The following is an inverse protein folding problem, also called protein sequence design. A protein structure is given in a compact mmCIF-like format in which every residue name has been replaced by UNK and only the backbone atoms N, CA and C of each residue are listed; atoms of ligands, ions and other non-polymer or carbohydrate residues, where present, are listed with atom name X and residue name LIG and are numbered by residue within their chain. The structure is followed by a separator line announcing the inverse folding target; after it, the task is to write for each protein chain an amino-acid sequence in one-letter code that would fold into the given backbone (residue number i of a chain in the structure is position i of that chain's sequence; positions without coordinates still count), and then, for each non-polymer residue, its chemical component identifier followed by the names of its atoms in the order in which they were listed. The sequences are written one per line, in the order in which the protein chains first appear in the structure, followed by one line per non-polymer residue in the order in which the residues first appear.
data_IF_329013339640
#
_entry.id   IF_329013339640
#
_cell.length_a   1.000
_cell.length_b   1.000
_cell.length_c   1.000
_cell.angle_alpha   90.00
_cell.angle_beta   90.00
_cell.angle_gamma   90.00
#
_symmetry.space_group_name_H-M   'P 1'
#
loop_
_entity.id
_entity.type
_entity.pdbx_description
1 polymer ?
#
# COMPACT_ATOMS: atom_id res chain seq x y z
N UNK A 1 -1.82 3.01 5.32
CA UNK A 1 -3.12 3.13 5.22
C UNK A 1 -3.29 4.18 4.44
N UNK A 2 -2.22 5.59 4.32
CA UNK A 2 -1.98 6.33 3.36
C UNK A 2 -2.00 6.42 2.06
N UNK A 3 -1.62 5.02 1.51
CA UNK A 3 -1.81 4.53 0.25
C UNK A 3 -2.85 3.97 -0.61
N UNK A 4 -3.82 3.44 0.29
CA UNK A 4 -5.39 3.06 0.51
C UNK A 4 -5.68 4.08 0.43
N UNK A 5 -6.16 5.18 0.77
CA UNK A 5 -6.33 6.51 0.90
C UNK A 5 -6.17 6.73 -0.36
N UNK A 6 -5.45 7.24 -0.30
CA UNK A 6 -4.74 7.77 -2.13
C UNK A 6 -5.49 7.17 -3.48
N UNK A 7 -5.62 6.05 -3.02
CA UNK A 7 -5.97 4.86 -4.25
C UNK A 7 -7.20 5.48 -4.59
N UNK A 8 -8.37 5.42 -3.33
CA UNK A 8 -9.50 5.83 -3.35
C UNK A 8 -9.59 7.36 -3.45
N UNK A 9 -9.25 7.97 -3.07
CA UNK A 9 -9.06 9.58 -3.79
C UNK A 9 -9.40 10.58 -5.12
N UNK A 10 -10.23 10.47 -5.40
CA UNK A 10 -11.11 10.90 -6.69
C UNK A 10 -9.77 12.03 -7.28
N UNK A 11 -8.70 12.80 -6.61
CA UNK A 11 -8.36 13.60 -6.86
C UNK A 11 -8.55 14.83 -6.53
N UNK A 12 -7.73 15.74 -6.31
CA UNK A 12 -7.74 17.37 -6.54
C UNK A 12 -6.74 17.54 -7.13
N UNK A 13 -6.80 19.02 -7.69
CA UNK A 13 -5.68 20.47 -7.99
C UNK A 13 -5.67 21.23 -7.53
N UNK A 14 -4.07 20.51 -6.34
CA UNK A 14 -3.82 21.82 -5.79
C UNK A 14 -2.76 23.21 -6.04
N UNK A 15 -2.89 24.28 -5.76
CA UNK A 15 -2.10 25.61 -6.47
C UNK A 15 -0.92 25.33 -5.41
N UNK A 16 -0.72 25.01 -3.98
CA UNK A 16 0.60 24.71 -3.52
C UNK A 16 0.96 24.21 -2.64
N UNK A 17 0.61 23.07 -2.26
CA UNK A 17 0.33 22.42 -1.18
C UNK A 17 0.44 21.04 -1.77
N UNK A 18 1.43 19.65 -0.82
CA UNK A 18 1.03 18.08 -0.91
C UNK A 18 1.32 17.24 0.06
N UNK A 19 1.10 17.48 1.60
CA UNK A 19 1.11 16.75 2.46
C UNK A 19 0.29 17.42 3.70
N UNK A 20 -0.36 16.66 4.27
CA UNK A 20 -1.76 17.45 5.26
C UNK A 20 -2.18 16.90 6.64
N UNK A 21 -0.97 15.66 7.30
CA UNK A 21 -1.10 15.90 8.19
C UNK A 21 0.04 14.91 9.67
N UNK A 22 0.21 15.59 10.88
CA UNK A 22 1.04 15.82 11.74
C UNK A 22 0.44 14.76 13.31
N UNK A 23 0.69 13.74 12.90
CA UNK A 23 -0.03 13.13 14.79
C UNK A 23 0.61 13.72 15.96
N UNK A 24 -0.03 14.34 17.26
CA UNK A 24 0.69 14.57 18.01
C UNK A 24 0.01 14.12 19.15
N UNK A 25 0.48 13.65 20.41
CA UNK A 25 -0.43 13.92 21.54
C UNK A 25 -1.55 14.77 21.99
N UNK A 26 -1.40 15.97 21.56
CA UNK A 26 -2.47 17.43 22.01
C UNK A 26 -1.79 18.27 21.08
N UNK A 27 -3.28 18.52 20.67
CA UNK A 27 -3.25 19.77 19.43
C UNK A 27 -3.04 20.87 20.03
N UNK A 28 -1.74 21.73 19.60
CA UNK A 28 -1.64 23.09 19.79
C UNK A 28 -1.84 24.23 19.26
N UNK A 29 -1.82 23.20 17.54
CA UNK A 29 -2.30 24.17 16.71
C UNK A 29 -3.39 24.28 16.12
N UNK A 30 -4.48 25.05 16.50
CA UNK A 30 -5.92 24.92 15.90
C UNK A 30 -5.81 25.01 14.43
N UNK A 31 -5.26 25.99 13.83
CA UNK A 31 -5.47 26.23 12.40
C UNK A 31 -3.91 25.21 11.58
N UNK A 32 -4.42 24.86 10.20
CA UNK A 32 -3.18 24.69 9.55
C UNK A 32 -1.95 25.76 9.28
N UNK A 33 -0.68 25.28 9.16
CA UNK A 33 0.09 26.05 8.32
C UNK A 33 1.07 25.51 7.53
N UNK A 34 1.02 26.49 6.86
CA UNK A 34 1.65 25.84 5.12
C UNK A 34 3.48 26.14 5.64
N UNK A 35 4.05 25.12 5.81
CA UNK A 35 5.72 25.23 5.41
C UNK A 35 6.68 24.56 4.21
N UNK A 36 7.05 25.39 3.86
CA UNK A 36 8.14 24.76 2.58
C UNK A 36 7.06 23.88 1.69
N UNK A 37 5.42 24.41 1.24
CA UNK A 37 4.45 23.84 0.79
C UNK A 37 3.87 22.16 1.40
N UNK A 38 4.29 22.56 2.37
CA UNK A 38 3.63 21.59 3.31
C UNK A 38 2.23 22.17 3.99
N UNK A 39 1.37 21.74 4.21
CA UNK A 39 0.19 21.55 5.11
C UNK A 39 0.32 21.00 5.90
N UNK A 40 1.00 21.68 7.12
CA UNK A 40 0.64 20.89 8.13
C UNK A 40 -0.11 20.80 9.17
N UNK A 41 -1.15 19.85 9.59
CA UNK A 41 -2.39 20.16 10.20
C UNK A 41 -1.87 18.81 11.73
N UNK A 42 -1.93 19.39 13.03
CA UNK A 42 -1.89 18.54 14.18
C UNK A 42 -3.11 17.31 14.29
N UNK A 43 -3.39 16.28 14.20
CA UNK A 43 -4.37 15.48 14.51
C UNK A 43 -3.89 14.79 16.20
N UNK A 44 -4.80 15.02 17.11
CA UNK A 44 -4.43 14.19 18.49
C UNK A 44 -4.77 12.66 17.94
N UNK A 45 -3.43 11.85 18.43
CA UNK A 45 -3.17 10.55 18.31
C UNK A 45 -2.31 9.93 19.55
N UNK A 46 -3.08 8.64 20.19
CA UNK A 46 -2.46 8.23 21.43
C UNK A 46 -1.84 7.03 20.67
N UNK A 47 -0.42 7.32 20.82
CA UNK A 47 1.00 6.40 20.24
C UNK A 47 1.02 4.97 20.73
N UNK A 48 0.77 5.15 22.37
CA UNK A 48 0.44 4.11 23.59
C UNK A 48 -0.78 3.06 23.39
N UNK A 49 -1.81 3.73 22.93
CA UNK A 49 -2.49 2.98 22.82
C UNK A 49 -2.92 1.91 21.57
N UNK A 50 -2.36 3.15 20.55
CA UNK A 50 -2.34 2.47 19.07
C UNK A 50 -1.60 1.12 19.18
N UNK A 51 -0.35 1.33 20.33
CA UNK A 51 0.97 0.46 19.99
C UNK A 51 0.22 -1.12 20.91
N UNK A 52 -0.25 -1.19 21.53
CA UNK A 52 -1.33 -1.86 22.53
C UNK A 52 -2.45 -2.56 21.56
N UNK A 53 -3.01 -1.71 20.92
CA UNK A 53 -4.35 -2.52 19.94
C UNK A 53 -4.01 -3.24 18.74
N UNK A 54 -4.74 -4.09 18.70
CA UNK A 54 -4.90 -5.63 17.69
C UNK A 54 -4.87 -4.72 16.47
N UNK A 55 -4.70 -5.76 15.46
CA UNK A 55 -4.47 -5.54 13.93
C UNK A 55 -5.91 -4.47 13.14
N UNK A 56 -6.53 -4.85 13.64
CA UNK A 56 -8.49 -4.40 12.60
C UNK A 56 -8.68 -3.03 13.48
N UNK A 57 -8.11 -3.08 15.12
CA UNK A 57 -8.06 -1.80 15.42
C UNK A 57 -7.10 -0.43 15.09
N UNK A 58 -5.71 -1.02 15.10
CA UNK A 58 -4.78 -0.51 14.19
C UNK A 58 -5.18 0.44 12.74
N UNK A 59 -5.60 -0.84 12.10
CA UNK A 59 -6.01 0.08 10.62
C UNK A 59 -6.99 1.05 11.33
N UNK A 60 -8.41 0.99 12.02
CA UNK A 60 -9.39 1.91 12.09
C UNK A 60 -8.80 3.17 12.51
N UNK A 61 -8.07 3.15 13.15
CA UNK A 61 -7.59 4.71 14.51
C UNK A 61 -6.52 4.85 13.05
N UNK A 62 -5.57 4.41 12.24
CA UNK A 62 -4.78 5.00 11.39
C UNK A 62 -5.49 5.58 10.39
N UNK A 63 -6.57 5.05 9.71
CA UNK A 63 -7.85 5.99 9.13
C UNK A 63 -8.56 6.92 9.75
N UNK A 64 -9.22 6.69 10.81
CA UNK A 64 -9.64 7.52 11.59
C UNK A 64 -8.53 9.18 11.87
N UNK A 65 -7.32 8.59 11.82
CA UNK A 65 -6.79 9.84 12.24
C UNK A 65 -6.17 10.54 11.11
N UNK A 66 -5.79 9.83 9.75
CA UNK A 66 -5.74 10.38 8.60
C UNK A 66 -6.34 11.03 8.15
N UNK A 67 -7.99 10.63 8.22
CA UNK A 67 -8.95 11.07 7.29
C UNK A 67 -9.19 12.52 8.24
N UNK A 68 -9.26 12.77 9.74
CA UNK A 68 -9.83 13.55 10.42
C UNK A 68 -8.74 15.05 9.99
N UNK A 69 -7.24 14.50 10.03
CA UNK A 69 -6.39 15.29 9.31
C UNK A 69 -6.52 15.84 7.77
N UNK A 70 -7.47 15.04 7.04
CA UNK A 70 -7.52 15.63 5.53
C UNK A 70 -8.61 16.82 5.52
N UNK A 71 -10.06 16.53 6.51
CA UNK A 71 -11.07 16.88 6.25
C UNK A 71 -10.61 18.41 7.38
N UNK A 72 -9.06 18.65 7.95
CA UNK A 72 -9.28 19.89 8.57
C UNK A 72 -8.14 20.06 7.51
N UNK A 73 -7.75 20.05 6.98
CA UNK A 73 -7.12 20.93 5.96
C UNK A 73 -7.72 21.49 4.85
N UNK A 74 -8.99 20.37 4.58
CA UNK A 74 -9.63 20.69 3.39
C UNK A 74 -10.46 21.80 3.57
N UNK A 75 -11.26 21.74 4.75
CA UNK A 75 -12.06 22.69 5.40
C UNK A 75 -11.17 24.20 5.25
N UNK A 76 -9.96 24.53 6.16
CA UNK A 76 -9.31 25.38 6.14
C UNK A 76 -8.63 25.36 4.33
N UNK A 77 -9.03 25.04 3.55
CA UNK A 77 -8.21 25.14 1.72
C UNK A 77 -9.45 25.80 1.39
N UNK A 78 -11.02 25.12 1.76
CA UNK A 78 -11.90 25.65 1.18
C UNK A 78 -12.29 24.36 -0.06
N UNK A 79 -11.22 23.55 0.22
CA UNK A 79 -11.42 21.94 -0.72
C UNK A 79 -12.95 21.63 -0.36
N UNK A 80 -13.31 20.38 -1.32
CA UNK A 80 -14.62 19.74 -1.12
C UNK A 80 -14.19 18.73 -0.27
N UNK A 81 -15.17 18.87 0.58
CA UNK A 81 -15.19 17.64 1.50
C UNK A 81 -15.17 16.37 1.41
N UNK A 82 -16.24 16.21 0.56
CA UNK A 82 -17.26 15.14 -0.44
C UNK A 82 -15.92 13.94 -0.54
N UNK A 83 -14.99 14.68 -1.17
CA UNK A 83 -13.34 14.05 -1.87
C UNK A 83 -13.07 13.23 -1.01
N UNK A 84 -12.68 13.35 0.46
CA UNK A 84 -12.22 13.42 1.02
C UNK A 84 -13.18 12.13 1.97
N UNK A 85 -14.28 12.18 1.82
CA UNK A 85 -15.43 11.47 2.41
C UNK A 85 -15.39 10.18 1.41
N UNK A 86 -15.85 10.08 0.07
CA UNK A 86 -15.34 9.62 -0.51
C UNK A 86 -14.33 8.46 -0.74
N UNK A 87 -13.18 9.12 -0.51
CA UNK A 87 -11.58 8.17 0.08
C UNK A 87 -11.68 7.54 1.08
N UNK A 88 -12.45 7.90 2.03
CA UNK A 88 -12.97 7.10 3.75
C UNK A 88 -13.80 6.05 2.98
N UNK A 89 -15.02 6.01 2.27
CA UNK A 89 -15.62 5.09 2.53
C UNK A 89 -15.29 4.12 1.46
N UNK A 90 -14.67 4.32 0.66
CA UNK A 90 -13.63 3.02 0.05
C UNK A 90 -12.81 2.62 0.79
N UNK A 91 -11.73 3.17 1.31
CA UNK A 91 -10.98 1.88 2.24
C UNK A 91 -12.32 1.44 2.99
N UNK A 92 -13.08 1.42 3.65
CA UNK A 92 -14.16 1.26 4.39
C UNK A 92 -14.59 -0.06 3.67
N UNK A 93 -14.97 0.28 2.49
CA UNK A 93 -15.68 -1.17 1.38
C UNK A 93 -14.89 -2.18 1.36
N UNK A 94 -13.36 -1.69 1.53
CA UNK A 94 -12.20 -2.42 1.26
C UNK A 94 -11.89 -3.22 2.44
N UNK A 95 -12.56 -2.96 3.61
CA UNK A 95 -12.17 -3.89 4.92
C UNK A 95 -10.90 -3.59 5.25
N UNK A 96 -10.31 -2.23 4.71
CA UNK A 96 -9.09 -1.97 5.05
C UNK A 96 -8.14 -2.41 4.76
N UNK A 97 -7.91 -3.38 3.54
CA UNK A 97 -7.18 -4.40 3.35
C UNK A 97 -6.18 -3.51 1.58
N UNK A 98 -4.77 -3.22 2.38
CA UNK A 98 -3.96 -2.54 1.70
C UNK A 98 -3.13 -3.66 1.12
N UNK A 99 -4.02 -4.56 -0.33
CA UNK A 99 -3.47 -5.26 -0.99
C UNK A 99 -3.24 -5.08 -2.40
N UNK A 100 -2.26 -5.67 -3.39
CA UNK A 100 -2.19 -4.61 -4.68
C UNK A 100 -1.07 -6.33 -5.37
N UNK A 101 -1.41 -5.91 -6.51
CA UNK A 101 -0.37 -7.12 -7.30
C UNK A 101 0.70 -6.04 -7.60
N UNK A 102 1.68 -6.72 -8.20
CA UNK A 102 3.13 -6.16 -8.65
C UNK A 102 3.88 -7.39 -9.59
N UNK A 103 4.14 -6.91 -10.88
CA UNK A 103 3.53 -5.84 -11.67
C UNK A 103 1.50 -5.88 -11.68
N UNK A 104 1.16 -4.75 -11.89
CA UNK A 104 -0.03 -4.55 -11.94
C UNK A 104 -0.45 -5.62 -13.49
N UNK A 105 -0.04 -5.91 -14.30
CA UNK A 105 -0.04 -6.89 -15.12
C UNK A 105 0.20 -8.27 -15.09
N UNK A 106 -0.43 -9.30 -15.01
CA UNK A 106 0.34 -10.82 -15.21
C UNK A 106 1.55 -11.07 -15.68
N UNK A 107 2.96 -11.44 -15.98
CA UNK A 107 3.54 -11.62 -16.69
C UNK A 107 3.56 -13.07 -17.24
N UNK A 108 3.22 -13.47 -18.15
CA UNK A 108 3.37 -15.10 -18.89
C UNK A 108 4.92 -15.42 -19.51
N UNK A 109 4.92 -16.51 -19.00
CA UNK A 109 6.20 -17.45 -20.07
C UNK A 109 6.27 -17.70 -21.13
N UNK A 110 7.47 -18.05 -21.96
CA UNK A 110 7.45 -17.25 -23.42
C UNK A 110 6.54 -18.09 -23.88
N UNK A 111 5.76 -19.59 -23.86
CA UNK A 111 4.67 -20.26 -24.85
C UNK A 111 3.48 -19.62 -24.02
N UNK A 112 2.83 -18.94 -23.03
CA UNK A 112 1.78 -18.55 -22.74
C UNK A 112 1.02 -19.24 -22.17
N UNK A 113 1.63 -20.34 -21.52
CA UNK A 113 1.01 -21.08 -20.54
C UNK A 113 0.79 -21.37 -19.04
N UNK A 114 1.78 -20.36 -18.36
CA UNK A 114 1.78 -19.65 -17.18
C UNK A 114 1.87 -18.69 -17.41
N UNK A 115 1.24 -18.04 -16.42
CA UNK A 115 1.30 -16.71 -15.81
C UNK A 115 2.09 -16.64 -14.44
N UNK A 116 2.36 -15.19 -13.60
CA UNK A 116 2.71 -14.84 -12.63
C UNK A 116 2.82 -13.10 -12.18
N UNK A 117 2.48 -12.95 -11.25
CA UNK A 117 2.20 -11.65 -10.41
C UNK A 117 3.36 -12.25 -8.77
N UNK A 118 3.11 -11.10 -8.08
CA UNK A 118 3.17 -10.94 -6.99
C UNK A 118 2.68 -10.24 -5.99
N UNK A 119 1.90 -11.20 -5.51
CA UNK A 119 0.62 -10.72 -4.47
C UNK A 119 1.51 -9.96 -3.15
N UNK A 120 1.43 -8.17 -2.94
CA UNK A 120 1.70 -7.86 -1.95
C UNK A 120 0.58 -7.03 -0.92
N UNK A 121 1.16 -6.99 0.35
CA UNK A 121 0.08 -7.02 1.06
C UNK A 121 0.52 -6.19 2.41
N UNK A 122 0.30 -4.46 2.67
CA UNK A 122 0.86 -3.97 3.63
C UNK A 122 0.07 -3.41 4.89
N UNK A 123 0.58 -4.29 5.67
CA UNK A 123 -0.20 -4.33 7.15
C UNK A 123 0.28 -3.36 8.46
N UNK A 124 -0.28 -3.15 9.33
CA UNK A 124 0.27 -1.99 10.69
C UNK A 124 1.45 -2.43 10.95
N UNK A 125 2.08 -3.90 10.76
CA UNK A 125 3.12 -4.86 11.85
C UNK A 125 3.85 -4.97 10.48
N UNK A 126 3.80 -5.33 9.79
CA UNK A 126 4.39 -6.03 8.10
C UNK A 126 4.11 -5.61 6.59
N UNK A 127 5.54 -5.90 6.11
CA UNK A 127 4.92 -5.50 4.44
C UNK A 127 5.64 -7.26 4.17
N UNK A 128 4.67 -7.71 3.07
CA UNK A 128 4.98 -9.48 2.62
C UNK A 128 4.69 -9.28 1.06
N UNK A 129 5.23 -10.03 0.96
CA UNK A 129 5.46 -10.73 -0.88
C UNK A 129 5.50 -12.03 -0.94
N UNK A 130 4.08 -12.61 -1.81
CA UNK A 130 4.66 -13.48 -2.33
C UNK A 130 4.26 -13.84 -3.88
N UNK A 131 5.06 -14.44 -4.33
CA UNK A 131 5.14 -15.26 -6.00
C UNK A 131 3.86 -15.86 -6.34
N UNK A 132 3.03 -15.64 -7.13
CA UNK A 132 1.88 -16.53 -7.46
C UNK A 132 1.80 -16.99 -8.68
N UNK A 133 1.76 -18.08 -9.13
CA UNK A 133 1.71 -18.80 -10.79
C UNK A 133 0.61 -19.13 -10.82
N UNK A 134 -0.04 -19.11 -11.80
CA UNK A 134 -1.46 -19.71 -12.25
C UNK A 134 -1.28 -20.01 -13.74
N UNK A 135 -1.93 -21.12 -14.15
CA UNK A 135 -2.19 -21.33 -15.50
C UNK A 135 -3.45 -20.38 -16.17
N UNK A 136 -3.45 -20.74 -17.62
CA UNK A 136 -4.35 -19.68 -18.49
C UNK A 136 -5.80 -19.90 -18.33
N UNK A 137 -6.52 -20.84 -17.61
CA UNK A 137 -7.69 -21.14 -16.66
C UNK A 137 -7.22 -20.40 -15.68
N UNK A 138 -6.37 -19.55 -14.88
CA UNK A 138 -6.56 -18.97 -13.36
C UNK A 138 -6.49 -20.58 -12.21
N UNK A 139 -6.15 -21.75 -12.51
CA UNK A 139 -5.74 -22.82 -12.18
C UNK A 139 -4.17 -22.51 -11.55
N UNK A 140 -4.37 -22.33 -10.41
CA UNK A 140 -3.10 -22.44 -9.52
C UNK A 140 -1.61 -23.38 -9.92
N UNK A 141 -0.55 -23.02 -10.05
CA UNK A 141 0.73 -24.00 -10.22
C UNK A 141 1.51 -23.51 -9.24
N UNK A 142 1.73 -22.90 -8.55
CA UNK A 142 2.46 -22.56 -6.96
C UNK A 142 2.24 -20.94 -6.33
N UNK A 143 3.08 -21.24 -5.63
CA UNK A 143 3.07 -19.82 -4.68
C UNK A 143 4.29 -19.99 -3.53
N UNK A 144 5.34 -18.88 -3.58
CA UNK A 144 6.43 -18.62 -3.09
C UNK A 144 6.53 -17.32 -2.28
N UNK A 145 6.91 -17.63 -1.00
CA UNK A 145 7.17 -16.40 0.03
C UNK A 145 8.38 -15.23 -0.63
N UNK A 146 8.56 -14.34 -0.60
CA UNK A 146 9.63 -13.59 -0.89
C UNK A 146 10.54 -12.93 -0.05
N UNK A 147 9.31 -12.26 1.05
CA UNK A 147 9.47 -11.33 2.33
C UNK A 147 8.76 -11.25 2.86
N UNK A 148 8.85 -10.34 4.54
CA UNK A 148 8.56 -10.20 5.26
C UNK A 148 9.47 -9.07 5.59
N UNK A 149 9.17 -7.68 5.60
CA UNK A 149 9.97 -6.59 5.86
C UNK A 149 8.61 -5.70 7.16
N UNK A 150 9.79 -4.99 6.95
CA UNK A 150 8.98 -3.58 7.98
C UNK A 150 8.09 -2.90 7.09
N UNK A 151 6.96 -2.50 7.47
CA UNK A 151 5.62 -1.98 7.04
C UNK A 151 6.04 -0.51 6.44
N UNK A 152 7.65 0.04 6.26
CA UNK A 152 8.07 1.24 5.81
C UNK A 152 8.63 0.90 4.31
N UNK A 153 8.20 1.56 3.29
CA UNK A 153 8.53 1.50 1.96
C UNK A 153 9.88 1.78 1.68
N UNK A 154 10.74 2.26 2.61
CA UNK A 154 12.27 2.23 2.46
C UNK A 154 12.88 0.68 2.25
N UNK A 155 11.99 0.29 3.13
CA UNK A 155 12.76 -1.55 3.11
C UNK A 155 11.97 -2.24 2.18
N UNK A 156 10.90 -2.33 1.67
CA UNK A 156 10.42 -2.97 0.88
C UNK A 156 10.26 -2.28 -0.92
N UNK A 157 10.01 -1.27 -0.85
CA UNK A 157 10.23 -0.77 -2.25
C UNK A 157 11.51 -1.12 -3.63
N UNK A 158 12.88 -1.40 -2.73
CA UNK A 158 13.83 -1.73 -3.42
C UNK A 158 13.38 -3.31 -3.62
N UNK A 159 12.74 -4.27 -3.16
CA UNK A 159 12.71 -5.28 -3.73
C UNK A 159 11.32 -5.25 -4.78
N UNK A 160 10.60 -4.21 -5.11
CA UNK A 160 9.62 -4.47 -6.39
C UNK A 160 10.69 -3.76 -7.63
N UNK A 161 11.40 -4.40 -8.13
CA UNK A 161 12.15 -4.53 -9.31
C UNK A 161 11.29 -5.36 -10.47
N UNK A 162 12.07 -6.08 -11.17
CA UNK A 162 11.17 -6.96 -12.25
C UNK A 162 11.16 -8.91 -11.97
N UNK A 163 9.97 -9.00 -12.46
CA UNK A 163 9.41 -10.18 -12.42
C UNK A 163 9.71 -11.41 -13.73
N UNK A 164 10.10 -12.03 -13.73
CA UNK A 164 11.43 -12.26 -14.82
C UNK A 164 10.80 -13.79 -14.75
N UNK A 165 10.38 -14.10 -15.82
CA UNK A 165 10.65 -16.21 -16.14
C UNK A 165 11.86 -16.15 -16.96
N UNK A 166 12.96 -16.89 -15.97
CA UNK A 166 14.20 -17.62 -16.11
C UNK A 166 13.93 -18.72 -17.25
N UNK A 167 12.82 -19.62 -17.41
CA UNK A 167 12.59 -20.73 -18.36
C UNK A 167 10.96 -20.67 -18.24
N UNK A 168 10.57 -22.06 -18.92
CA UNK A 168 9.01 -21.91 -19.03
C UNK A 168 8.43 -22.26 -17.53
N UNK A 169 9.18 -23.09 -16.52
CA UNK A 169 8.83 -23.39 -15.38
C UNK A 169 9.05 -22.82 -14.28
N UNK A 170 10.28 -21.89 -14.49
CA UNK A 170 10.95 -20.83 -13.21
C UNK A 170 10.39 -19.29 -12.91
N UNK A 171 9.61 -18.45 -12.21
CA UNK A 171 9.75 -17.36 -12.16
C UNK A 171 10.92 -16.76 -10.97
N UNK A 172 11.28 -15.42 -11.29
CA UNK A 172 12.20 -15.08 -10.06
C UNK A 172 11.60 -13.53 -10.15
N UNK A 173 11.71 -12.66 -8.91
CA UNK A 173 12.23 -11.42 -8.75
C UNK A 173 12.84 -10.81 -8.52
N UNK A 174 13.42 -9.68 -9.34
CA UNK A 174 14.67 -9.58 -9.34
C UNK A 174 14.14 -8.23 -8.72
N UNK A 175 15.23 -7.19 -7.42
CA UNK A 175 15.25 -6.15 -6.97
C UNK A 175 15.55 -5.09 -7.61
N UNK A 176 15.22 -3.88 -7.64
CA UNK A 176 15.61 -2.65 -8.01
C UNK A 176 17.20 -2.09 -7.82
N UNK A 177 17.97 -3.15 -7.32
CA UNK A 177 19.31 -3.18 -7.36
C UNK A 177 20.18 -4.30 -8.42
N UNK A 178 19.24 -5.18 -8.95
CA UNK A 178 19.21 -6.30 -9.94
C UNK A 178 19.70 -7.62 -8.56
N UNK A 179 19.10 -7.69 -7.05
CA UNK A 179 19.81 -8.94 -6.63
C UNK A 179 18.50 -9.74 -6.60
N UNK A 180 18.54 -10.71 -7.06
CA UNK A 180 17.44 -12.05 -7.31
C UNK A 180 17.15 -12.22 -5.88
N UNK A 181 15.89 -12.24 -5.50
CA UNK A 181 15.08 -12.54 -4.61
C UNK A 181 14.57 -14.46 -4.68
N UNK A 182 13.79 -14.51 -4.05
CA UNK A 182 13.48 -15.62 -3.66
C UNK A 182 12.66 -16.52 -5.08
N UNK A 183 12.66 -17.39 -5.78
CA UNK A 183 11.72 -17.91 -7.41
C UNK A 183 10.70 -19.11 -6.91
N UNK A 184 10.47 -19.39 -7.39
CA UNK A 184 9.35 -19.71 -7.78
C UNK A 184 9.78 -20.75 -8.91
N UNK A 185 9.48 -21.87 -8.38
CA UNK A 185 9.62 -23.27 -9.74
C UNK A 185 8.25 -24.08 -9.72
N UNK A 186 7.26 -23.88 -10.72
CA UNK A 186 6.15 -24.37 -10.97
C UNK A 186 5.72 -25.53 -10.88
N UNK A 187 4.63 -26.34 -10.53
CA UNK A 187 4.44 -27.87 -10.81
C UNK A 187 4.46 -28.16 -12.77
N UNK A 188 4.95 -29.24 -13.40
CA UNK A 188 4.58 -29.99 -14.09
C UNK A 188 3.45 -30.24 -13.97
N UNK A 189 2.46 -30.68 -14.63
CA UNK A 189 1.24 -31.28 -14.98
C UNK A 189 2.18 -32.27 -15.49
N UNK A 190 1.87 -33.87 -14.79
CA UNK A 190 2.07 -35.51 -15.98
C UNK A 190 1.17 -35.84 -16.62
#
# INVERSE_FOLDING_TARGET
MSALYEKQFPGLRTTSCWKVVECVEEVRRSSPVEQLGVLCVEVEFALNSYRESDLEQKKRVALSSLHAGAMRAAAAQGWDLNLFEVARSGCLARNLDNAWDWPPRVVWNKNRSIQAHVECRHRPDYFSMQIVASDKNGLARGRSDIARTEPDEFFFRPLLGALKWKNGLRVVLVGRDGVEGLALDTETRS
#
